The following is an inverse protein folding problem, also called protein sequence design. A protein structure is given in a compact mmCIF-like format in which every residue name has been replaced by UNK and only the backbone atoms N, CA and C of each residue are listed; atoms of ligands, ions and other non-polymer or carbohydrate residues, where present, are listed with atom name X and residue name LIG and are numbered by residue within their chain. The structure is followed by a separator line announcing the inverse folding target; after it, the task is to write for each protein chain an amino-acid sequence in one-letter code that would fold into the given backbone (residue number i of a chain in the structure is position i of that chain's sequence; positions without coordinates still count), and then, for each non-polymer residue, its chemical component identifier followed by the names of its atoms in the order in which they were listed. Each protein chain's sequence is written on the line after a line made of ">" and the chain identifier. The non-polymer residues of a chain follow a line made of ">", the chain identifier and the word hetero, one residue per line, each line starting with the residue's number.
data_IF_866012689530
#
_entry.id   IF_866012689530
#
_cell.length_a   1.000
_cell.length_b   1.000
_cell.length_c   1.000
_cell.angle_alpha   90.00
_cell.angle_beta   90.00
_cell.angle_gamma   90.00
#
_symmetry.space_group_name_H-M   'P 1'
#
loop_
_entity.id
_entity.type
_entity.pdbx_description
1 polymer ?
#
# COMPACT_ATOMS: atom_id res chain seq x y z
N UNK A 1 17.48 -25.05 -19.59
CA UNK A 1 17.52 -23.92 -19.20
C UNK A 1 16.63 -23.24 -17.79
N UNK A 2 17.79 -23.28 -17.25
CA UNK A 2 17.38 -22.74 -15.72
C UNK A 2 17.37 -21.58 -15.58
N UNK A 3 16.73 -20.66 -16.02
CA UNK A 3 16.90 -19.13 -15.47
C UNK A 3 16.13 -18.82 -13.79
N UNK A 4 17.32 -18.49 -13.79
CA UNK A 4 17.52 -18.16 -12.14
C UNK A 4 17.15 -16.58 -12.45
N UNK A 5 15.72 -16.77 -11.37
CA UNK A 5 15.37 -15.33 -11.22
C UNK A 5 15.71 -14.86 -9.54
N UNK A 6 16.58 -14.01 -10.14
CA UNK A 6 17.93 -13.47 -8.98
C UNK A 6 16.96 -12.21 -8.36
N UNK A 7 16.13 -12.45 -7.32
CA UNK A 7 15.37 -11.08 -7.00
C UNK A 7 16.59 -9.93 -6.95
N UNK A 8 16.27 -9.10 -6.91
CA UNK A 8 17.16 -7.89 -7.05
C UNK A 8 16.99 -7.29 -5.53
N UNK A 9 18.14 -7.70 -4.70
CA UNK A 9 17.92 -6.89 -3.87
C UNK A 9 18.79 -5.76 -3.90
N UNK A 10 17.43 -4.65 -3.85
CA UNK A 10 17.98 -3.60 -3.64
C UNK A 10 18.48 -2.97 -2.40
N UNK A 11 19.70 -2.23 -2.24
CA UNK A 11 20.22 -1.73 -1.18
C UNK A 11 19.86 -0.68 -0.55
N UNK A 12 18.39 -0.73 0.19
CA UNK A 12 18.11 0.17 0.61
C UNK A 12 18.65 1.67 1.68
N UNK A 13 18.93 2.50 0.65
CA UNK A 13 19.19 3.98 1.00
C UNK A 13 18.33 4.68 1.70
N UNK A 14 17.95 4.76 2.98
CA UNK A 14 16.63 5.34 4.10
C UNK A 14 17.06 6.69 4.19
N UNK A 15 16.65 7.55 4.02
CA UNK A 15 16.71 9.11 4.65
C UNK A 15 16.79 9.02 6.18
N UNK A 16 16.95 9.97 7.09
CA UNK A 16 16.59 10.45 8.06
C UNK A 16 15.07 10.29 8.35
N UNK A 17 14.40 10.97 7.77
CA UNK A 17 12.99 10.95 7.77
C UNK A 17 12.18 9.39 7.62
N UNK A 18 13.03 8.65 6.95
CA UNK A 18 11.99 7.28 6.48
C UNK A 18 12.39 6.66 8.30
N UNK A 19 13.94 6.75 8.29
CA UNK A 19 14.19 6.07 9.45
C UNK A 19 12.99 6.56 10.66
N UNK A 20 12.76 8.16 11.04
CA UNK A 20 11.76 8.68 11.91
C UNK A 20 10.37 7.89 11.99
N UNK A 21 10.18 8.00 10.59
CA UNK A 21 9.03 7.65 10.25
C UNK A 21 9.13 5.60 10.60
N UNK A 22 9.68 4.86 10.41
CA UNK A 22 10.00 3.57 10.78
C UNK A 22 9.69 3.44 12.36
N UNK A 23 10.71 4.09 12.81
CA UNK A 23 10.37 4.40 14.66
C UNK A 23 9.45 4.38 15.06
N UNK A 24 8.77 5.47 14.38
CA UNK A 24 7.35 5.50 14.76
C UNK A 24 6.07 4.72 14.50
N UNK A 25 6.27 3.78 13.20
CA UNK A 25 5.60 2.96 12.86
C UNK A 25 6.07 1.38 14.20
N UNK A 26 7.40 1.04 14.40
CA UNK A 26 7.47 0.52 15.40
C UNK A 26 6.97 0.91 16.72
N UNK A 27 7.23 1.73 17.07
CA UNK A 27 6.19 1.85 18.19
C UNK A 27 5.30 1.78 18.80
N UNK A 28 4.70 1.71 17.59
CA UNK A 28 2.64 1.19 16.94
C UNK A 28 2.51 -0.37 17.41
N UNK A 29 3.30 -1.10 16.99
CA UNK A 29 3.56 -2.47 17.50
C UNK A 29 3.60 -2.72 18.97
N UNK A 30 4.06 -2.32 19.88
CA UNK A 30 4.36 -2.60 21.11
C UNK A 30 3.09 -2.44 21.79
N UNK A 31 2.25 -1.63 21.11
CA UNK A 31 0.88 -1.49 21.63
C UNK A 31 -0.03 -3.08 21.45
N UNK A 32 -0.12 -4.34 21.57
CA UNK A 32 -0.42 -4.86 20.84
C UNK A 32 -2.10 -5.12 21.94
N UNK A 33 -3.19 -4.76 21.47
CA UNK A 33 -4.70 -4.82 22.19
C UNK A 33 -5.05 -5.66 21.37
N UNK A 34 -5.07 -7.09 21.04
CA UNK A 34 -6.04 -7.97 20.65
C UNK A 34 -6.91 -7.96 19.40
N UNK A 35 -6.09 -9.01 18.50
CA UNK A 35 -6.56 -8.29 16.78
C UNK A 35 -7.86 -9.84 17.06
N UNK A 36 -8.64 -9.15 16.64
CA UNK A 36 -10.39 -10.39 16.60
C UNK A 36 -10.19 -11.51 15.41
N UNK A 37 -10.04 -12.56 16.26
CA UNK A 37 -10.37 -13.77 15.32
C UNK A 37 -11.82 -13.79 14.85
N UNK A 38 -12.26 -13.51 13.37
CA UNK A 38 -13.07 -13.21 12.67
C UNK A 38 -13.16 -14.37 11.63
N UNK A 39 -13.24 -15.56 12.15
CA UNK A 39 -13.97 -17.06 11.63
C UNK A 39 -14.98 -16.49 10.57
N UNK A 40 -14.77 -16.30 9.24
CA UNK A 40 -15.59 -16.52 8.17
C UNK A 40 -15.10 -17.68 6.81
N UNK A 41 -16.08 -18.24 6.98
CA UNK A 41 -15.81 -19.51 5.80
C UNK A 41 -16.20 -18.51 4.46
N UNK A 42 -15.25 -17.70 4.12
CA UNK A 42 -15.37 -17.06 3.01
C UNK A 42 -14.01 -17.77 1.90
N UNK A 43 -14.64 -18.95 1.71
CA UNK A 43 -13.86 -20.08 0.42
C UNK A 43 -13.95 -19.03 -0.89
N UNK A 44 -13.13 -17.67 -0.93
CA UNK A 44 -12.70 -17.20 -2.15
C UNK A 44 -12.18 -17.86 -2.58
N UNK A 45 -12.48 -18.78 -3.47
CA UNK A 45 -11.82 -19.25 -5.12
C UNK A 45 -10.73 -18.10 -5.63
N UNK A 46 -9.76 -17.69 -5.12
CA UNK A 46 -8.81 -17.13 -5.25
C UNK A 46 -8.04 -18.05 -6.85
N UNK A 47 -8.67 -18.06 -7.93
CA UNK A 47 -8.29 -18.78 -8.95
C UNK A 47 -9.12 -18.27 -10.17
N UNK A 48 -7.88 -17.03 -10.41
CA UNK A 48 -7.92 -16.89 -12.14
C UNK A 48 -8.79 -16.13 -12.61
N UNK A 49 -9.62 -14.87 -12.12
CA UNK A 49 -10.12 -13.54 -12.25
C UNK A 49 -9.24 -12.41 -12.49
N UNK A 50 -8.12 -12.39 -12.07
CA UNK A 50 -7.10 -11.38 -12.19
C UNK A 50 -6.92 -11.63 -13.96
N UNK A 51 -6.17 -13.24 -14.53
CA UNK A 51 -6.14 -12.83 -16.09
C UNK A 51 -7.47 -12.69 -16.91
N UNK A 52 -8.56 -12.54 -16.46
CA UNK A 52 -9.41 -12.53 -17.41
C UNK A 52 -9.74 -11.07 -17.45
N UNK A 53 -9.00 -9.81 -16.08
CA UNK A 53 -9.28 -8.34 -16.13
C UNK A 53 -8.02 -7.67 -16.70
N UNK A 54 -6.71 -8.60 -17.49
CA UNK A 54 -5.88 -7.85 -18.22
C UNK A 54 -5.91 -7.66 -19.49
N UNK A 55 -7.26 -7.77 -20.15
CA UNK A 55 -7.65 -7.46 -21.55
C UNK A 55 -9.03 -6.14 -22.15
N UNK A 56 -9.18 -5.38 -21.28
CA UNK A 56 -9.91 -4.74 -21.74
C UNK A 56 -9.88 -3.08 -21.22
N UNK A 57 -8.95 -2.61 -22.25
CA UNK A 57 -8.45 -0.81 -22.18
C UNK A 57 -9.47 -0.23 -22.70
N UNK A 58 -10.76 -0.07 -21.08
CA UNK A 58 -11.25 0.60 -21.18
C UNK A 58 -11.11 1.49 -19.83
N UNK A 59 -10.70 2.64 -19.30
CA UNK A 59 -10.71 2.88 -18.15
C UNK A 59 -11.24 3.19 -17.29
N UNK A 60 -12.79 1.75 -16.86
CA UNK A 60 -14.12 2.61 -16.26
C UNK A 60 -14.18 3.17 -15.28
N UNK A 61 -14.71 4.50 -14.90
CA UNK A 61 -14.66 5.44 -14.12
C UNK A 61 -15.25 4.77 -12.28
N UNK A 62 -16.28 3.87 -12.66
CA UNK A 62 -17.18 3.03 -12.02
C UNK A 62 -15.95 2.11 -11.17
N UNK A 63 -15.29 1.19 -12.53
CA UNK A 63 -14.42 0.30 -11.52
C UNK A 63 -13.10 0.63 -10.57
N UNK A 64 -12.46 1.93 -11.25
CA UNK A 64 -11.42 2.72 -10.62
C UNK A 64 -11.99 3.38 -9.11
N UNK A 65 -13.31 4.07 -9.00
CA UNK A 65 -13.67 4.53 -7.77
C UNK A 65 -13.92 3.13 -7.03
N UNK A 66 -14.46 1.75 -7.40
CA UNK A 66 -14.61 0.71 -6.76
C UNK A 66 -13.66 0.36 -6.12
N UNK A 67 -12.33 0.21 -6.94
CA UNK A 67 -11.19 -0.52 -6.31
C UNK A 67 -10.31 0.60 -5.81
N UNK A 68 -10.72 1.88 -5.39
CA UNK A 68 -10.15 2.75 -4.77
C UNK A 68 -10.77 2.64 -3.55
N UNK A 69 -12.35 2.78 -3.08
CA UNK A 69 -13.00 2.84 -1.91
C UNK A 69 -12.85 1.70 -1.49
N UNK A 70 -13.46 0.25 -2.17
CA UNK A 70 -13.77 -0.74 -1.89
C UNK A 70 -12.61 -2.22 -1.84
N UNK A 71 -11.83 -1.37 -2.49
CA UNK A 71 -10.49 -2.35 -2.97
C UNK A 71 -9.53 -1.55 -1.76
N UNK A 72 -8.71 -1.01 -2.02
CA UNK A 72 -7.49 -0.52 -1.24
C UNK A 72 -7.73 0.29 -0.07
N UNK A 73 -8.56 1.42 -0.46
CA UNK A 73 -9.03 2.10 1.17
C UNK A 73 -9.77 1.15 2.24
N UNK A 74 -10.40 0.36 1.80
CA UNK A 74 -11.13 -0.56 2.95
C UNK A 74 -10.59 -1.48 3.66
N UNK A 75 -9.47 -2.40 3.05
CA UNK A 75 -8.61 -2.91 3.18
C UNK A 75 -7.71 -2.30 3.87
N UNK A 76 -7.09 -1.42 3.63
CA UNK A 76 -6.39 -0.51 4.24
C UNK A 76 -6.32 -0.34 6.36
N UNK A 77 -8.32 0.67 6.00
CA UNK A 77 -8.85 1.24 7.25
C UNK A 77 -9.27 0.28 7.67
N UNK A 78 -9.45 -1.26 7.35
CA UNK A 78 -9.94 -2.50 8.24
C UNK A 78 -8.74 -2.40 8.96
N UNK A 79 -7.71 -2.87 8.57
CA UNK A 79 -6.40 -3.40 9.46
C UNK A 79 -5.32 -2.89 9.66
N UNK A 80 -5.36 -1.33 9.64
CA UNK A 80 -4.41 -0.71 10.30
C UNK A 80 -5.14 -0.08 11.43
N UNK A 81 -4.00 0.29 12.18
CA UNK A 81 -4.61 0.30 13.67
C UNK A 81 -5.50 1.86 14.02
N UNK A 82 -6.38 1.64 14.51
CA UNK A 82 -7.48 2.22 14.84
C UNK A 82 -7.07 3.70 15.84
N UNK A 83 -7.55 5.11 15.99
CA UNK A 83 -7.53 5.35 16.72
C UNK A 83 -6.39 6.74 16.76
N UNK A 84 -6.86 7.71 17.72
CA UNK A 84 -5.69 8.97 17.80
C UNK A 84 -4.46 8.73 17.79
N UNK A 85 -3.85 8.13 18.89
CA UNK A 85 -2.59 7.49 19.15
C UNK A 85 -1.67 7.17 17.63
N UNK A 86 -2.82 6.28 16.43
CA UNK A 86 -2.18 6.15 15.39
C UNK A 86 -2.50 6.45 14.45
N UNK A 87 -3.18 7.99 14.32
CA UNK A 87 -3.33 9.06 13.15
C UNK A 87 -1.84 8.86 12.63
N UNK A 88 -1.03 8.93 13.18
CA UNK A 88 0.69 9.47 12.35
C UNK A 88 0.89 7.98 11.58
N UNK A 89 0.84 7.27 12.13
CA UNK A 89 1.50 5.48 11.61
C UNK A 89 0.09 5.40 10.34
N UNK A 90 -0.99 5.44 10.42
CA UNK A 90 -2.27 5.63 9.06
C UNK A 90 -1.55 6.62 8.24
N UNK A 91 -1.02 7.97 8.37
CA UNK A 91 -0.48 9.11 7.75
C UNK A 91 0.33 9.02 7.01
N UNK A 92 1.26 8.15 7.34
CA UNK A 92 2.65 7.54 6.79
C UNK A 92 2.25 6.94 5.69
N UNK A 93 1.92 6.21 5.98
CA UNK A 93 1.66 4.96 4.99
C UNK A 93 0.51 5.42 3.66
N UNK A 94 -0.19 6.16 4.09
CA UNK A 94 -1.16 6.66 3.02
C UNK A 94 -0.53 7.31 2.50
N UNK A 95 0.81 8.34 2.67
CA UNK A 95 1.64 9.27 1.94
C UNK A 95 2.24 8.60 1.11
N UNK A 96 2.90 7.57 1.44
CA UNK A 96 3.74 6.72 0.46
C UNK A 96 2.99 5.44 -0.67
N UNK A 97 1.59 5.18 0.33
CA UNK A 97 0.53 4.58 -0.91
C UNK A 97 0.09 5.53 -1.96
N UNK A 98 0.30 7.25 -1.64
CA UNK A 98 -0.28 7.70 -2.45
C UNK A 98 0.22 8.27 -3.58
N UNK A 99 2.39 8.29 -3.10
CA UNK A 99 2.72 8.24 -4.39
C UNK A 99 3.03 7.19 -5.04
N UNK A 100 2.80 6.19 -4.51
CA UNK A 100 2.78 5.04 -6.21
C UNK A 100 1.37 5.10 -6.70
N UNK A 101 0.31 5.32 -6.36
CA UNK A 101 -0.62 5.28 -7.28
C UNK A 101 -1.04 6.88 -7.78
N UNK A 102 -0.45 8.05 -7.37
CA UNK A 102 -0.40 9.09 -8.17
C UNK A 102 1.35 9.12 -9.27
N UNK A 103 2.46 8.00 -9.26
CA UNK A 103 3.28 8.24 -9.88
C UNK A 103 4.24 9.08 -9.50
N UNK A 104 4.16 9.12 -8.15
CA UNK A 104 5.46 10.01 -7.97
C UNK A 104 4.88 11.51 -6.89
N UNK A 105 3.89 11.76 -7.20
CA UNK A 105 3.15 12.65 -7.09
C UNK A 105 3.14 13.12 -5.10
N UNK A 106 4.23 13.77 -4.64
CA UNK A 106 4.45 14.23 -2.71
C UNK A 106 3.78 15.27 -2.56
N UNK A 107 3.49 15.32 -1.56
CA UNK A 107 3.43 16.94 -0.82
C UNK A 107 4.10 17.63 -0.72
N UNK A 108 3.78 18.98 -1.32
CA UNK A 108 4.69 20.32 -0.71
C UNK A 108 4.56 20.24 0.11
N UNK A 109 5.77 21.53 1.17
CA UNK A 109 5.54 22.34 2.20
C UNK A 109 4.26 22.34 2.28
N UNK A 110 3.63 23.05 2.05
CA UNK A 110 2.11 23.08 2.44
C UNK A 110 0.86 22.26 2.70
N UNK A 111 1.42 20.64 2.47
CA UNK A 111 1.05 19.35 2.45
C UNK A 111 0.01 19.60 1.26
N UNK A 112 0.37 19.70 0.24
CA UNK A 112 -0.88 19.84 -0.85
C UNK A 112 -0.07 18.72 -2.08
N UNK A 113 -0.71 17.69 -2.51
CA UNK A 113 -0.38 17.08 -3.47
C UNK A 113 -0.19 17.69 -5.21
N UNK A 114 -1.47 18.37 -5.14
CA UNK A 114 -1.82 18.44 -6.47
C UNK A 114 -2.24 17.31 -7.36
N UNK A 115 -2.43 16.04 -6.46
CA UNK A 115 -3.26 14.91 -7.67
C UNK A 115 -4.13 14.24 -6.00
N UNK A 116 -5.02 13.46 -6.92
CA UNK A 116 -6.02 12.82 -6.40
C UNK A 116 -6.12 11.29 -6.71
N UNK A 117 -5.84 10.49 -5.46
CA UNK A 117 -6.06 8.87 -5.61
C UNK A 117 -7.18 8.50 -6.24
N UNK A 118 -8.03 9.37 -6.19
CA UNK A 118 -9.44 8.25 -7.06
C UNK A 118 -9.50 8.53 -8.30
N UNK A 119 -8.55 9.41 -9.48
CA UNK A 119 -7.89 9.66 -10.40
C UNK A 119 -6.38 8.63 -10.39
N UNK A 120 -6.32 8.26 -9.82
CA UNK A 120 -5.37 7.07 -10.41
C UNK A 120 -5.23 6.35 -11.67
N UNK A 121 -4.67 5.56 -12.15
CA UNK A 121 -5.36 4.55 -13.40
C UNK A 121 -5.26 3.24 -12.76
N UNK A 122 -6.08 2.28 -13.25
CA UNK A 122 -6.55 0.94 -12.88
C UNK A 122 -5.02 0.54 -12.29
N UNK A 123 -4.10 0.14 -13.40
CA UNK A 123 -2.48 -0.59 -13.23
C UNK A 123 -2.16 -0.17 -11.75
N UNK A 124 -2.37 0.99 -11.26
CA UNK A 124 -1.60 1.44 -10.66
C UNK A 124 -2.26 1.17 -9.08
N UNK A 125 -4.00 1.24 -9.07
CA UNK A 125 -4.45 0.85 -8.27
C UNK A 125 -4.49 -0.91 -7.59
N UNK A 126 -4.55 -1.54 -9.04
CA UNK A 126 -4.03 -3.16 -8.54
C UNK A 126 -3.07 -3.50 -7.99
N UNK A 127 -2.07 -2.76 -8.06
CA UNK A 127 -0.55 -3.26 -7.63
C UNK A 127 -0.50 -2.80 -6.34
N UNK A 128 -1.38 -1.48 -5.82
CA UNK A 128 -0.93 -0.87 -4.42
C UNK A 128 -2.45 -2.06 -3.61
N UNK A 129 -3.54 -2.80 -4.52
CA UNK A 129 -4.06 -4.09 -3.57
C UNK A 129 -3.49 -4.88 -3.46
N UNK A 130 -2.79 -5.44 -4.78
CA UNK A 130 -1.74 -6.27 -4.15
C UNK A 130 -0.43 -6.51 -3.18
N UNK A 131 -0.13 -5.31 -2.69
CA UNK A 131 0.71 -4.89 -1.64
C UNK A 131 0.01 -5.03 -0.47
N UNK A 132 -0.91 -4.11 -0.51
CA UNK A 132 -2.29 -4.72 0.67
C UNK A 132 -2.67 -5.97 1.13
N UNK A 133 -3.07 -6.54 -0.29
CA UNK A 133 -3.56 -7.98 0.21
C UNK A 133 -2.38 -9.01 0.73
N UNK A 134 -1.44 -8.81 0.21
CA UNK A 134 -0.23 -9.91 0.60
C UNK A 134 0.05 -9.38 2.25
N UNK A 135 0.72 -8.26 2.48
CA UNK A 135 0.43 -7.68 3.61
C UNK A 135 -0.44 -8.02 4.64
N UNK A 136 -2.01 -8.12 4.58
CA UNK A 136 -3.00 -8.99 5.05
C UNK A 136 -2.93 -10.03 5.50
N UNK A 137 -2.45 -11.13 4.20
CA UNK A 137 -2.24 -12.03 4.56
C UNK A 137 -1.78 -12.94 5.22
N UNK A 138 -0.24 -11.96 5.86
CA UNK A 138 0.45 -12.54 6.24
C UNK A 138 0.63 -11.88 7.93
N UNK A 139 -0.46 -11.32 7.63
CA UNK A 139 -0.69 -10.42 9.04
C UNK A 139 0.50 -9.58 9.57
N UNK A 140 0.93 -8.66 8.53
CA UNK A 140 2.04 -8.25 8.69
C UNK A 140 2.67 -6.88 9.32
N UNK A 141 3.05 -5.81 9.76
CA UNK A 141 3.47 -4.41 10.78
C UNK A 141 2.63 -3.30 9.93
N UNK A 142 2.41 -2.15 10.19
CA UNK A 142 2.53 -1.28 9.79
C UNK A 142 3.64 -0.69 8.63
N UNK A 143 4.96 -0.83 9.37
CA UNK A 143 6.08 -0.97 9.05
C UNK A 143 6.52 -1.25 7.91
N UNK A 144 5.99 -2.93 7.64
CA UNK A 144 6.25 -4.06 6.50
C UNK A 144 5.61 -3.53 4.95
N UNK A 145 4.46 -2.90 5.72
CA UNK A 145 3.56 -1.96 5.12
C UNK A 145 4.14 -0.77 3.91
N UNK A 146 4.51 -0.24 5.00
CA UNK A 146 4.90 1.14 4.26
C UNK A 146 6.28 1.08 3.38
N UNK A 147 7.73 -0.44 4.26
CA UNK A 147 8.44 -0.61 3.46
C UNK A 147 7.95 -1.14 1.89
N UNK A 148 6.87 -1.74 1.97
CA UNK A 148 6.41 -2.54 0.48
C UNK A 148 5.95 -1.81 -0.49
N UNK A 149 5.61 -0.36 0.15
CA UNK A 149 5.20 0.89 -0.99
C UNK A 149 6.41 1.35 -1.03
N UNK A 150 7.25 1.44 -0.02
CA UNK A 150 8.87 1.72 -0.40
C UNK A 150 9.45 1.78 -1.42
N UNK A 151 9.84 0.56 -1.10
CA UNK A 151 10.61 -0.69 -2.19
C UNK A 151 9.80 -0.87 -3.63
N UNK A 152 8.34 -0.62 -3.77
CA UNK A 152 7.74 -0.30 -4.79
C UNK A 152 7.99 1.30 -5.77
N UNK A 153 8.10 2.11 -4.55
CA UNK A 153 8.43 3.52 -4.99
C UNK A 153 10.06 3.46 -5.97
N UNK A 154 10.63 2.77 -4.98
CA UNK A 154 12.22 3.46 -5.06
C UNK A 154 12.37 2.42 -6.83
N UNK A 155 11.47 1.49 -6.84
CA UNK A 155 11.95 0.38 -8.38
C UNK A 155 11.45 1.53 -9.39
N UNK A 156 10.19 2.05 -9.17
CA UNK A 156 9.77 3.12 -10.34
C UNK A 156 10.16 4.05 -10.31
N UNK A 157 11.09 4.85 -9.45
CA UNK A 157 12.01 5.75 -9.34
C UNK A 157 11.01 7.31 -8.94
N UNK A 158 10.12 6.74 -8.29
CA UNK A 158 9.15 8.11 -7.46
C UNK A 158 9.46 8.49 -6.60
N UNK A 159 10.69 8.09 -5.83
CA UNK A 159 11.08 8.60 -4.45
C UNK A 159 9.92 8.47 -3.12
N UNK A 160 10.55 9.36 -2.21
CA UNK A 160 9.44 9.23 -1.05
C UNK A 160 8.99 10.78 -0.78
N UNK A 161 8.09 10.58 0.55
CA UNK A 161 7.70 12.17 0.98
C UNK A 161 8.83 12.32 1.27
N UNK A 162 9.18 13.96 1.52
CA UNK A 162 9.96 14.61 2.38
C UNK A 162 9.53 14.75 3.79
#
# INVERSE_FOLDING_TARGET
>A
MEENNKKKVVERKLSKEDIERLELLQKSEEIKGEQLLLDIDSKLVIENEAEKLLGQKIDDPVTKFQLYYNGLTKLLKDNLPKGKDYEDVRRIVYDEKNILINRGAKKDEKGIRGSDGRMAYLDDLEEAIKIVADWTSQKGTPAELFMSFWDKNEELGYGHQD
#
